data_IF_652222453797
#
_entry.id   IF_652222453797
#
_cell.length_a   1.000
_cell.length_b   1.000
_cell.length_c   1.000
_cell.angle_alpha   90.00
_cell.angle_beta   90.00
_cell.angle_gamma   90.00
#
_symmetry.space_group_name_H-M   'P 1'
#
loop_
_entity.id
_entity.type
_entity.pdbx_description
1 polymer ?
#
# COMPACT_ATOMS: atom_id res chain seq x y z
N UNK A 1 27.02 4.65 10.50
CA UNK A 1 26.02 3.73 11.17
C UNK A 1 27.17 2.76 10.82
N UNK A 2 27.11 1.05 11.45
CA UNK A 2 28.09 0.52 11.20
C UNK A 2 27.35 -0.14 9.84
N UNK A 3 28.38 -0.73 8.95
CA UNK A 3 27.51 -1.81 7.94
C UNK A 3 26.67 -2.89 8.26
N UNK A 4 26.92 -3.75 8.86
CA UNK A 4 25.94 -5.17 9.78
C UNK A 4 24.89 -4.09 9.51
N UNK A 5 24.59 -2.72 10.91
CA UNK A 5 23.64 -2.26 11.20
C UNK A 5 22.88 -1.89 10.08
N UNK A 6 23.70 -1.20 9.08
CA UNK A 6 22.40 -0.78 8.02
C UNK A 6 21.53 -1.88 7.55
N UNK A 7 22.40 -2.83 7.38
CA UNK A 7 21.78 -3.63 6.88
C UNK A 7 20.73 -4.58 7.75
N UNK A 8 20.82 -4.80 8.49
CA UNK A 8 19.41 -5.21 9.73
C UNK A 8 18.48 -3.94 9.65
N UNK A 9 18.73 -2.97 9.57
CA UNK A 9 17.71 -1.91 9.44
C UNK A 9 16.98 -1.82 8.26
N UNK A 10 17.89 -2.10 7.00
CA UNK A 10 17.02 -2.04 5.84
C UNK A 10 16.17 -3.49 5.58
N UNK A 11 16.75 -4.46 6.20
CA UNK A 11 15.89 -5.94 6.18
C UNK A 11 14.66 -5.56 7.29
N UNK A 12 14.83 -5.23 8.46
CA UNK A 12 13.83 -4.71 9.17
C UNK A 12 12.50 -4.21 8.30
N UNK A 13 12.84 -2.98 7.47
CA UNK A 13 12.03 -2.18 6.73
C UNK A 13 11.58 -2.60 5.83
N UNK A 14 12.96 -3.72 4.67
CA UNK A 14 11.77 -4.24 3.75
C UNK A 14 10.99 -5.28 4.53
N UNK A 15 10.92 -5.73 5.39
CA UNK A 15 10.09 -6.96 5.90
C UNK A 15 8.91 -6.69 6.53
N UNK A 16 8.90 -5.03 7.15
CA UNK A 16 7.38 -4.52 7.61
C UNK A 16 6.48 -3.94 6.51
N UNK A 17 7.53 -3.35 5.34
CA UNK A 17 6.59 -2.70 4.40
C UNK A 17 6.04 -4.12 3.71
N UNK A 18 6.73 -4.58 3.22
CA UNK A 18 6.13 -5.86 2.50
C UNK A 18 4.86 -6.90 3.53
N UNK A 19 4.85 -6.70 4.69
CA UNK A 19 4.01 -7.26 5.21
C UNK A 19 2.54 -6.48 5.28
N UNK A 20 2.91 -5.14 5.23
CA UNK A 20 1.95 -3.82 5.20
C UNK A 20 1.64 -3.78 3.72
N UNK A 21 2.49 -4.05 2.96
CA UNK A 21 1.83 -4.35 1.27
C UNK A 21 0.41 -5.75 1.51
N UNK A 22 1.12 -6.79 2.25
CA UNK A 22 0.27 -7.86 2.33
C UNK A 22 -1.38 -7.44 2.81
N UNK A 23 -1.15 -7.23 3.03
CA UNK A 23 -2.87 -6.91 4.49
C UNK A 23 -3.18 -5.89 3.90
N UNK A 24 -2.61 -4.90 3.20
CA UNK A 24 -3.02 -3.69 2.65
C UNK A 24 -4.17 -4.37 1.31
N UNK A 25 -3.28 -5.16 0.47
CA UNK A 25 -3.48 -5.80 -0.85
C UNK A 25 -5.09 -7.18 -0.20
N UNK A 26 -5.24 -7.22 1.01
CA UNK A 26 -5.84 -8.58 1.32
C UNK A 26 -7.26 -7.51 1.57
N UNK A 27 -7.00 -6.61 1.92
CA UNK A 27 -7.68 -4.99 2.42
C UNK A 27 -8.27 -4.62 0.79
N UNK A 28 -7.89 -4.66 0.00
CA UNK A 28 -7.95 -4.21 -1.32
C UNK A 28 -9.11 -4.59 -2.36
N UNK A 29 -8.55 -6.16 -1.89
CA UNK A 29 -9.68 -7.18 -3.12
C UNK A 29 -10.80 -7.54 -3.18
N UNK A 30 -11.67 -7.12 -2.33
CA UNK A 30 -13.23 -6.63 -1.32
C UNK A 30 -13.40 -5.60 -1.90
N UNK A 31 -12.68 -4.84 -1.85
CA UNK A 31 -13.26 -2.96 -2.47
C UNK A 31 -13.22 -3.34 -3.73
N UNK A 32 -12.14 -3.73 -4.58
CA UNK A 32 -12.18 -3.84 -5.96
C UNK A 32 -12.81 -4.84 -6.91
N UNK A 33 -13.16 -5.32 -6.27
CA UNK A 33 -14.52 -6.48 -6.26
C UNK A 33 -15.94 -5.68 -6.75
N UNK A 34 -16.42 -4.95 -5.64
CA UNK A 34 -17.46 -4.03 -4.88
C UNK A 34 -17.20 -2.80 -6.04
N UNK A 35 -15.93 -2.14 -6.56
CA UNK A 35 -16.07 -1.38 -7.66
C UNK A 35 -16.49 -1.73 -8.92
N UNK A 36 -16.04 -2.98 -8.89
CA UNK A 36 -16.13 -3.63 -10.07
C UNK A 36 -17.88 -4.02 -10.60
N UNK A 37 -18.44 -4.50 -9.62
CA UNK A 37 -20.03 -4.82 -9.28
C UNK A 37 -20.66 -3.73 -9.43
N UNK A 38 -20.71 -2.74 -8.88
CA UNK A 38 -21.27 -1.27 -8.93
C UNK A 38 -20.66 -0.45 -10.43
N UNK A 39 -20.05 -0.54 -10.90
CA UNK A 39 -19.79 -0.10 -12.06
C UNK A 39 -20.73 -0.45 -13.53
N UNK A 40 -21.63 -1.77 -13.18
CA UNK A 40 -22.75 -2.39 -13.95
C UNK A 40 -23.37 -1.66 -13.71
N UNK A 41 -23.97 -0.78 -12.36
CA UNK A 41 -25.30 0.12 -11.98
C UNK A 41 -24.61 1.92 -12.28
N UNK A 42 -25.01 2.38 -13.31
CA UNK A 42 -24.67 4.04 -13.30
C UNK A 42 -25.26 4.40 -12.97
N UNK A 43 -26.47 3.75 -12.18
CA UNK A 43 -27.47 5.12 -11.25
C UNK A 43 -26.95 5.68 -10.17
N UNK A 44 -25.81 5.76 -9.46
CA UNK A 44 -25.13 6.34 -8.02
C UNK A 44 -23.80 6.30 -7.96
N UNK A 45 -23.30 7.44 -8.36
CA UNK A 45 -21.74 7.14 -7.48
C UNK A 45 -22.04 7.03 -6.39
N UNK A 46 -21.09 6.21 -5.93
CA UNK A 46 -21.00 5.38 -4.25
C UNK A 46 -19.52 6.54 -3.61
N UNK A 47 -19.59 7.73 -3.36
CA UNK A 47 -18.94 8.88 -3.34
C UNK A 47 -18.16 8.07 -1.91
N UNK A 48 -18.07 7.34 -1.09
CA UNK A 48 -17.59 6.53 -0.16
C UNK A 48 -16.66 5.75 -0.51
N UNK A 49 -17.21 4.63 -1.50
CA UNK A 49 -16.55 3.82 -2.23
C UNK A 49 -15.31 4.18 -3.16
N UNK A 50 -15.70 5.13 -3.85
CA UNK A 50 -14.53 5.95 -4.41
C UNK A 50 -13.48 6.62 -3.23
N UNK A 51 -13.65 7.36 -2.44
CA UNK A 51 -12.48 7.58 -1.34
C UNK A 51 -12.09 6.31 -0.81
N UNK A 52 -12.63 5.49 -0.32
CA UNK A 52 -11.98 4.81 0.16
C UNK A 52 -10.73 3.87 -0.42
N UNK A 53 -11.43 3.49 -1.95
CA UNK A 53 -10.14 2.97 -3.08
C UNK A 53 -9.46 4.21 -3.24
N UNK A 54 -9.63 5.23 -3.53
CA UNK A 54 -8.58 6.15 -3.66
C UNK A 54 -7.40 6.29 -2.67
N UNK A 55 -7.72 6.28 -1.13
CA UNK A 55 -7.11 6.13 0.08
C UNK A 55 -6.11 4.61 -0.34
N UNK A 56 -6.83 3.69 -0.39
CA UNK A 56 -6.25 2.02 -0.66
C UNK A 56 -5.09 2.22 -1.48
N UNK A 57 -5.16 2.89 -2.86
CA UNK A 57 -4.19 3.12 -3.92
C UNK A 57 -3.28 3.98 -3.45
N UNK A 58 -3.39 5.38 -2.47
CA UNK A 58 -2.72 6.36 -2.29
C UNK A 58 -1.45 5.44 -0.95
N UNK A 59 -2.05 4.71 -0.15
CA UNK A 59 -1.30 3.98 0.54
C UNK A 59 -0.49 2.98 -0.40
N UNK A 60 -1.24 2.26 -1.19
CA UNK A 60 -0.16 1.74 -2.13
C UNK A 60 0.83 2.19 -2.50
N UNK A 61 0.66 3.31 -3.35
CA UNK A 61 1.65 4.00 -4.22
C UNK A 61 3.09 4.25 -2.77
N UNK A 62 2.45 5.11 -1.78
CA UNK A 62 2.89 5.18 -0.31
C UNK A 62 3.82 4.54 -0.62
N UNK A 63 3.49 2.80 0.37
CA UNK A 63 4.09 1.63 0.27
C UNK A 63 5.11 1.16 -0.55
N UNK A 64 5.17 1.16 -1.81
CA UNK A 64 5.90 1.11 -3.18
C UNK A 64 6.92 2.30 -3.22
N UNK A 65 7.19 3.58 -3.28
CA UNK A 65 7.90 4.46 -2.42
C UNK A 65 8.53 4.12 -1.36
N UNK A 66 8.00 3.86 0.02
CA UNK A 66 8.84 3.71 0.56
C UNK A 66 10.01 2.55 0.49
N UNK A 67 9.46 1.41 -0.10
CA UNK A 67 10.72 0.20 -0.70
C UNK A 67 11.75 0.51 -1.16
N UNK A 68 11.68 1.66 -2.03
CA UNK A 68 12.75 2.20 -2.71
C UNK A 68 13.88 3.10 -1.74
N UNK A 69 13.15 3.29 -0.42
CA UNK A 69 14.01 3.95 0.54
C UNK A 69 14.19 3.69 1.49
N UNK A 70 15.03 2.56 1.04
CA UNK A 70 15.26 1.97 2.84
C UNK A 70 16.57 2.80 4.10
N UNK A 71 16.01 2.65 4.85
CA UNK A 71 17.07 3.49 5.90
C UNK A 71 18.69 3.50 5.19
N UNK A 72 19.25 2.49 5.16
CA UNK A 72 20.67 3.03 4.20
C UNK A 72 21.13 3.92 3.49
N UNK A 73 19.79 4.69 2.89
CA UNK A 73 19.92 5.98 1.60
C UNK A 73 19.68 6.65 2.48
N UNK A 74 18.44 7.46 3.38
CA UNK A 74 18.37 8.40 3.73
C UNK A 74 19.40 10.01 3.96
N UNK A 75 20.32 9.68 3.40
CA UNK A 75 21.58 10.57 3.80
C UNK A 75 21.51 12.05 2.69
#
# INVERSE_FOLDING_TARGET
MSPTRARMADAAWLTAINMLGIVLTMAQLPLVALVSFSGRHPSRPNTLLKHATQLMWDAHDWLEHAELHPPSIWH
#
